data_IF_059487060542
#
_entry.id   IF_059487060542
#
_cell.length_a   1.000
_cell.length_b   1.000
_cell.length_c   1.000
_cell.angle_alpha   90.00
_cell.angle_beta   90.00
_cell.angle_gamma   90.00
#
_symmetry.space_group_name_H-M   'P 1'
#
loop_
_entity.id
_entity.type
_entity.pdbx_description
1 polymer ?
#
# COMPACT_ATOMS: atom_id res chain seq x y z
N UNK A 1 -24.25 14.61 -9.41
CA UNK A 1 -22.75 14.48 -8.55
C UNK A 1 -22.33 13.23 -9.77
N UNK A 2 -20.47 13.32 -9.76
CA UNK A 2 -19.74 12.90 -10.32
C UNK A 2 -18.81 12.16 -9.22
N UNK A 3 -18.52 11.02 -9.30
CA UNK A 3 -17.53 10.94 -8.32
C UNK A 3 -15.90 11.20 -8.92
N UNK A 4 -14.72 11.94 -8.28
CA UNK A 4 -14.08 12.06 -8.82
C UNK A 4 -12.82 11.73 -8.62
N UNK A 5 -12.52 11.35 -7.32
CA UNK A 5 -11.20 10.45 -6.92
C UNK A 5 -11.63 9.53 -5.85
N UNK A 6 -10.27 8.52 -5.41
CA UNK A 6 -10.70 8.28 -4.37
C UNK A 6 -9.84 9.10 -3.10
N UNK A 7 -10.26 9.41 -1.69
CA UNK A 7 -9.39 10.28 -1.03
C UNK A 7 -8.74 9.80 -0.15
N UNK A 8 -9.37 8.49 0.90
CA UNK A 8 -8.23 7.44 1.54
C UNK A 8 -8.83 6.00 1.72
N UNK A 9 -8.34 5.36 2.02
CA UNK A 9 -8.53 3.72 2.30
C UNK A 9 -7.89 3.69 3.79
N UNK A 10 -9.01 3.21 4.87
CA UNK A 10 -8.19 2.78 5.94
C UNK A 10 -8.11 1.54 6.59
N UNK A 11 -6.72 1.11 6.47
CA UNK A 11 -6.64 0.08 6.88
C UNK A 11 -6.10 -0.90 8.77
N UNK A 12 -7.15 -1.64 9.42
CA UNK A 12 -7.15 -1.74 10.92
C UNK A 12 -6.01 -2.47 10.87
N UNK A 13 -4.84 -2.07 11.76
CA UNK A 13 -3.61 -3.45 12.20
C UNK A 13 -3.39 -3.25 13.34
N UNK A 14 -3.01 -4.12 14.17
CA UNK A 14 -2.39 -4.42 15.56
C UNK A 14 -1.22 -3.98 16.12
N UNK A 15 -0.31 -2.99 15.31
CA UNK A 15 0.73 -2.62 15.35
C UNK A 15 0.91 -1.42 14.34
N UNK A 16 0.47 -0.19 14.77
CA UNK A 16 0.07 0.97 13.68
C UNK A 16 1.75 1.11 13.54
N UNK A 17 2.81 1.30 14.02
CA UNK A 17 4.43 2.09 14.35
C UNK A 17 4.61 0.69 13.55
N UNK A 18 4.93 -0.46 13.59
CA UNK A 18 5.48 -1.23 12.64
C UNK A 18 5.10 -1.39 11.14
N UNK A 19 3.75 -1.26 11.13
CA UNK A 19 2.79 -1.10 9.39
C UNK A 19 3.56 0.05 9.06
N UNK A 20 3.38 1.43 10.05
CA UNK A 20 3.62 2.58 8.92
C UNK A 20 5.47 2.18 8.90
N UNK A 21 6.12 2.20 9.53
CA UNK A 21 7.60 1.99 9.46
C UNK A 21 7.63 1.18 8.00
N UNK A 22 7.02 0.06 7.71
CA UNK A 22 7.43 -1.08 6.64
C UNK A 22 7.00 -0.04 4.98
N UNK A 23 5.72 0.74 4.98
CA UNK A 23 5.41 1.09 4.17
C UNK A 23 6.54 2.49 3.68
N UNK A 24 6.62 2.48 4.46
CA UNK A 24 7.25 4.04 4.35
C UNK A 24 9.16 3.58 4.19
N UNK A 25 9.30 2.52 4.84
CA UNK A 25 10.71 2.01 4.24
C UNK A 25 10.95 0.84 2.96
N UNK A 26 9.65 0.43 2.55
CA UNK A 26 9.90 -0.48 1.92
C UNK A 26 9.07 0.10 0.55
N UNK A 27 8.19 0.62 0.81
CA UNK A 27 7.04 1.46 -0.42
C UNK A 27 7.70 3.11 -0.76
N UNK A 28 8.15 3.58 0.24
CA UNK A 28 8.33 5.04 0.22
C UNK A 28 7.34 5.58 0.87
N UNK A 29 6.43 5.82 0.76
CA UNK A 29 5.10 6.59 1.31
C UNK A 29 5.90 7.54 2.46
N UNK A 30 5.05 9.00 2.05
CA UNK A 30 5.41 9.98 3.65
C UNK A 30 4.37 9.82 4.49
N UNK A 31 5.25 9.87 5.40
CA UNK A 31 4.22 9.36 6.83
C UNK A 31 3.95 10.89 7.15
N UNK A 32 2.77 11.01 7.66
CA UNK A 32 1.52 11.73 8.64
C UNK A 32 1.03 11.60 9.69
N UNK A 33 1.75 12.49 10.56
CA UNK A 33 0.40 12.75 12.13
C UNK A 33 1.32 11.60 13.31
N UNK A 34 2.51 11.33 12.39
CA UNK A 34 3.04 10.00 13.62
C UNK A 34 2.92 10.57 14.61
N UNK A 35 3.81 11.81 15.12
CA UNK A 35 3.35 12.57 16.47
C UNK A 35 3.03 12.66 17.14
N UNK A 36 1.57 13.26 16.40
CA UNK A 36 0.17 13.89 17.14
C UNK A 36 -0.78 12.34 17.46
N UNK A 37 -0.57 11.14 16.44
CA UNK A 37 -0.56 10.09 16.99
C UNK A 37 -0.13 9.11 18.08
N UNK A 38 0.98 9.49 17.95
CA UNK A 38 1.68 8.91 19.82
C UNK A 38 1.82 9.69 20.89
N UNK A 39 0.53 11.38 20.91
CA UNK A 39 0.55 12.14 21.85
C UNK A 39 -1.14 11.86 22.02
N UNK A 40 -1.77 11.19 21.46
CA UNK A 40 -2.97 10.39 21.49
C UNK A 40 -3.95 12.40 20.60
N UNK A 41 -3.19 12.46 19.86
CA UNK A 41 -4.09 14.00 19.38
C UNK A 41 -4.82 13.20 17.53
N UNK A 42 -4.01 12.36 17.06
CA UNK A 42 -4.61 11.71 16.16
C UNK A 42 -5.43 10.50 16.31
N UNK A 43 -6.51 10.07 15.93
CA UNK A 43 -6.80 8.49 15.91
C UNK A 43 -6.19 7.71 14.86
N UNK A 44 -5.67 8.33 13.87
CA UNK A 44 -4.16 7.94 12.96
C UNK A 44 -3.74 7.81 12.36
N UNK A 45 -2.36 7.18 11.97
CA UNK A 45 -1.39 7.72 11.59
C UNK A 45 -1.81 7.74 9.24
N UNK A 46 -1.51 8.88 9.02
CA UNK A 46 -1.52 8.58 7.55
C UNK A 46 -0.59 8.25 6.63
N UNK A 47 -0.91 7.87 5.66
CA UNK A 47 0.25 7.57 4.53
C UNK A 47 -0.15 8.17 3.16
N UNK A 48 0.85 9.05 2.85
CA UNK A 48 0.62 9.88 1.36
C UNK A 48 1.04 8.95 0.46
N UNK A 49 0.35 8.58 -0.56
CA UNK A 49 0.23 7.98 -1.75
C UNK A 49 0.43 8.99 -3.05
N UNK A 50 -0.28 9.94 -3.01
CA UNK A 50 -0.20 10.94 -3.72
C UNK A 50 -0.46 12.23 -3.72
N UNK A 51 -0.44 13.51 -4.16
CA UNK A 51 -1.43 14.51 -3.72
C UNK A 51 -2.95 14.48 -3.40
N UNK A 52 -3.38 13.76 -3.79
CA UNK A 52 -5.27 13.64 -3.39
C UNK A 52 -5.60 12.20 -2.69
N UNK A 53 -4.48 11.23 -2.55
CA UNK A 53 -5.05 10.31 -1.52
C UNK A 53 -3.77 9.47 -0.66
N UNK A 54 -4.50 9.16 0.50
CA UNK A 54 -4.04 8.98 1.16
C UNK A 54 -4.12 7.21 2.09
N UNK A 55 -3.24 6.32 2.60
CA UNK A 55 -4.18 5.26 3.42
C UNK A 55 -3.91 5.39 4.86
N UNK A 56 -4.83 5.05 5.27
CA UNK A 56 -4.54 5.68 6.74
C UNK A 56 -4.67 4.04 8.20
N UNK A 57 -3.83 4.09 8.94
CA UNK A 57 -3.61 3.47 9.55
C UNK A 57 -3.78 3.13 10.94
N UNK A 58 -4.63 2.78 11.21
CA UNK A 58 -6.13 2.32 12.63
C UNK A 58 -5.38 1.65 13.30
N UNK A 59 -5.19 1.81 14.34
CA UNK A 59 -5.14 0.47 15.50
C UNK A 59 -6.53 -0.29 16.23
N UNK A 60 -6.29 -1.83 15.85
CA UNK A 60 -7.12 -2.54 16.28
C UNK A 60 -7.04 -3.74 15.77
N UNK A 61 -7.75 -4.82 16.40
CA UNK A 61 -7.52 -6.35 15.68
C UNK A 61 -8.02 -6.23 14.48
N UNK A 62 -7.48 -7.29 13.49
CA UNK A 62 -7.64 -7.12 12.41
C UNK A 62 -8.93 -8.83 12.07
N UNK A 63 -9.72 -8.79 11.73
CA UNK A 63 -10.49 -9.43 11.43
C UNK A 63 -10.89 -10.12 10.25
N UNK A 64 -10.43 -11.38 9.62
CA UNK A 64 -11.05 -11.27 8.08
C UNK A 64 -9.78 -10.65 7.18
N UNK A 65 -10.33 -10.22 6.02
CA UNK A 65 -9.69 -9.56 4.95
C UNK A 65 -10.24 -8.07 5.72
N UNK A 66 -9.38 -7.17 5.28
CA UNK A 66 -9.74 -5.87 5.73
C UNK A 66 -9.85 -5.03 4.33
N UNK A 67 -9.32 -5.44 2.87
CA UNK A 67 -9.46 -5.59 1.86
C UNK A 67 -8.64 -6.43 0.97
N UNK A 68 -9.73 -6.78 -0.27
CA UNK A 68 -8.75 -8.23 -1.35
C UNK A 68 -7.55 -7.62 -1.76
N UNK A 69 -6.84 -6.27 -2.08
CA UNK A 69 -5.73 -5.55 -2.21
C UNK A 69 -5.78 -4.47 -2.61
N UNK A 70 -4.71 -3.66 -2.81
CA UNK A 70 -4.77 -2.25 -2.99
C UNK A 70 -3.34 -2.22 -4.22
N UNK A 71 -3.80 -1.55 -5.34
CA UNK A 71 -2.90 -2.06 -6.48
C UNK A 71 -2.21 -0.44 -6.09
N UNK A 72 -0.95 -0.35 -6.23
CA UNK A 72 -0.31 0.52 -6.51
C UNK A 72 0.68 1.00 -7.57
N UNK A 73 0.24 2.44 -8.49
CA UNK A 73 1.79 2.25 -9.77
C UNK A 73 2.66 2.63 -8.87
N UNK A 74 4.18 1.78 -9.18
CA UNK A 74 5.44 2.00 -8.98
C UNK A 74 6.32 2.53 -10.26
N UNK A 75 7.08 3.11 -9.90
CA UNK A 75 7.99 4.00 -11.14
C UNK A 75 9.43 3.79 -10.67
N UNK A 76 10.45 3.41 -11.68
CA UNK A 76 11.92 3.30 -11.86
C UNK A 76 12.47 1.81 -11.64
N UNK A 77 10.90 0.87 -11.43
CA UNK A 77 11.72 -0.55 -10.64
C UNK A 77 10.91 -1.74 -12.27
N UNK A 78 12.19 -2.81 -12.41
CA UNK A 78 11.59 -3.52 -13.08
C UNK A 78 11.08 -5.33 -11.97
N UNK A 79 9.91 -5.34 -12.52
CA UNK A 79 8.88 -5.88 -10.90
C UNK A 79 9.21 -7.58 -11.28
N UNK A 80 9.78 -8.19 -12.41
CA UNK A 80 10.59 -9.17 -12.57
C UNK A 80 11.85 -9.34 -12.01
N UNK A 81 12.60 -8.01 -12.12
CA UNK A 81 13.84 -8.81 -11.28
C UNK A 81 13.64 -8.23 -9.71
N UNK A 82 12.21 -7.78 -9.16
CA UNK A 82 12.16 -7.38 -8.03
C UNK A 82 11.34 -8.70 -7.60
N UNK A 83 10.73 -9.15 -7.82
CA UNK A 83 10.31 -10.50 -7.70
C UNK A 83 11.00 -11.81 -7.64
N UNK A 84 12.47 -11.51 -8.36
CA UNK A 84 13.32 -12.85 -7.67
C UNK A 84 14.53 -12.60 -7.06
N UNK A 85 14.27 -11.08 -6.34
CA UNK A 85 15.50 -10.31 -5.65
C UNK A 85 14.92 -11.21 -4.35
N UNK A 86 14.13 -11.47 -3.94
CA UNK A 86 13.84 -12.42 -2.63
C UNK A 86 13.58 -10.96 -1.39
N UNK A 87 13.44 -10.14 -1.81
CA UNK A 87 13.41 -8.95 -1.13
C UNK A 87 11.67 -8.96 -0.69
N UNK A 88 10.89 -8.96 -1.23
CA UNK A 88 9.67 -9.73 -0.57
C UNK A 88 8.69 -10.71 -0.82
N UNK A 89 8.11 -11.34 -0.14
CA UNK A 89 7.05 -12.98 -0.16
C UNK A 89 6.87 -12.31 -1.55
N UNK A 90 6.42 -12.96 -2.72
CA UNK A 90 5.64 -12.71 -3.72
C UNK A 90 4.35 -13.86 -3.59
N UNK A 91 3.29 -13.15 -3.39
CA UNK A 91 2.46 -13.95 -3.55
C UNK A 91 1.82 -14.73 -4.82
N UNK A 92 1.69 -13.59 -6.14
CA UNK A 92 1.35 -14.02 -7.77
C UNK A 92 2.24 -13.09 -8.33
N UNK A 93 2.35 -13.51 -9.57
CA UNK A 93 3.39 -12.66 -10.64
C UNK A 93 4.48 -13.10 -10.58
N UNK A 94 5.43 -12.47 -11.49
CA UNK A 94 5.18 -11.37 -12.24
C UNK A 94 3.78 -11.98 -13.58
N UNK A 95 2.96 -10.79 -13.81
CA UNK A 95 1.90 -11.35 -14.46
C UNK A 95 1.27 -10.23 -15.42
N UNK A 96 1.21 -10.39 -16.93
CA UNK A 96 0.14 -8.88 -17.10
C UNK A 96 -1.13 -9.02 -16.64
N UNK A 97 -1.46 -7.82 -16.23
CA UNK A 97 -2.74 -7.74 -15.37
C UNK A 97 -3.74 -6.43 -16.14
N UNK A 98 -4.67 -6.49 -16.08
CA UNK A 98 -5.97 -5.12 -16.60
C UNK A 98 -5.51 -4.40 -15.42
N UNK A 99 -5.86 -3.22 -15.07
CA UNK A 99 -5.66 -2.01 -14.48
C UNK A 99 -6.24 -0.42 -14.80
N UNK A 100 -6.59 0.53 -14.00
CA UNK A 100 -6.90 1.79 -14.75
C UNK A 100 -6.39 2.16 -15.46
N UNK A 101 -5.23 2.03 -16.67
CA UNK A 101 -4.61 2.53 -17.70
C UNK A 101 -4.27 1.50 -18.30
N UNK A 102 -5.30 0.17 -18.61
CA UNK A 102 -5.61 -1.04 -19.40
C UNK A 102 -4.36 -2.16 -18.97
N UNK A 103 -3.74 -2.59 -19.84
CA UNK A 103 -2.77 -4.01 -19.25
C UNK A 103 -1.51 -3.22 -18.91
N UNK A 104 -0.99 -3.93 -17.53
CA UNK A 104 0.53 -3.31 -16.67
C UNK A 104 0.99 -5.06 -16.28
N UNK A 105 2.30 -4.62 -16.14
CA UNK A 105 3.36 -5.86 -15.12
C UNK A 105 2.96 -5.42 -13.79
N UNK A 106 2.25 -6.49 -13.40
CA UNK A 106 2.36 -6.98 -11.59
C UNK A 106 2.92 -7.69 -10.64
N UNK A 107 2.92 -7.32 -9.65
CA UNK A 107 2.86 -8.44 -8.76
C UNK A 107 2.31 -8.27 -7.38
N UNK A 108 2.09 -9.05 -6.75
CA UNK A 108 1.41 -9.35 -5.66
C UNK A 108 2.15 -9.86 -4.43
N UNK A 109 2.09 -8.90 -3.59
CA UNK A 109 3.02 -8.77 -2.21
C UNK A 109 2.19 -8.84 -0.89
N UNK A 110 2.79 -8.88 -0.07
CA UNK A 110 2.07 -8.79 0.95
C UNK A 110 2.62 -7.64 2.24
N UNK A 111 2.13 -7.10 3.41
CA UNK A 111 2.02 -6.17 4.20
C UNK A 111 2.82 -6.67 5.40
N UNK A 112 3.13 -6.69 6.14
CA UNK A 112 3.57 -7.45 7.61
C UNK A 112 2.09 -7.66 8.52
N UNK A 113 1.25 -7.57 8.14
CA UNK A 113 -0.60 -7.71 8.64
C UNK A 113 -1.15 -8.56 7.99
N UNK A 114 -0.23 -9.22 6.43
CA UNK A 114 -1.06 -9.82 5.93
C UNK A 114 -2.03 -9.13 4.76
N UNK A 115 -1.80 -7.60 4.63
CA UNK A 115 -2.71 -7.34 3.50
C UNK A 115 -1.61 -7.43 2.29
N UNK A 116 -2.75 -7.72 1.27
CA UNK A 116 -2.22 -7.84 -0.40
C UNK A 116 -1.83 -6.50 -0.65
N UNK A 117 -0.71 -6.60 -1.50
CA UNK A 117 -0.29 -5.41 -2.19
C UNK A 117 0.13 -5.45 -3.56
N UNK A 118 -0.62 -5.18 -4.44
CA UNK A 118 -0.18 -5.22 -5.86
C UNK A 118 0.65 -3.96 -6.20
N UNK A 119 1.45 -4.53 -6.83
CA UNK A 119 2.93 -3.17 -7.63
C UNK A 119 3.20 -3.41 -8.65
N UNK A 120 2.47 -2.30 -9.18
CA UNK A 120 2.53 -2.51 -10.72
C UNK A 120 2.99 -1.36 -12.07
N UNK A 121 3.83 -1.34 -12.66
CA UNK A 121 4.11 -0.34 -13.92
C UNK A 121 3.34 -0.76 -15.12
N UNK A 122 3.13 0.59 -15.87
CA UNK A 122 2.83 0.48 -16.97
C UNK A 122 3.79 0.82 -18.17
N UNK A 123 3.30 0.41 -19.60
CA UNK A 123 4.52 0.54 -20.16
C UNK A 123 4.69 2.28 -20.49
N UNK A 124 5.58 2.30 -21.24
CA UNK A 124 5.87 3.59 -20.82
C UNK A 124 5.38 4.49 -22.37
#
# INVERSE_FOLDING_TARGET
>A
MKTSAIDHVVLTVPDVERTVAWWHDELGLEVLRLDEWRRGEALFVSLRVSADTLIDVLAGERTGENVNHIALVVDGVDLDELAASGRFEVEMGPADLFGARGTGRGIYIKDPDGNRVELRTYPS
#
